data_IF_547273203419
#
_entry.id   IF_547273203419
#
_cell.length_a   1.000
_cell.length_b   1.000
_cell.length_c   1.000
_cell.angle_alpha   90.00
_cell.angle_beta   90.00
_cell.angle_gamma   90.00
#
_symmetry.space_group_name_H-M   'P 1'
#
loop_
_entity.id
_entity.type
_entity.pdbx_description
1 polymer ?
#
# COMPACT_ATOMS: atom_id res chain seq x y z
N UNK A 1 -30.46 5.40 8.52
CA UNK A 1 -30.10 4.26 9.83
C UNK A 1 -28.70 4.73 10.12
N UNK A 2 -29.01 5.01 11.36
CA UNK A 2 -27.84 5.37 12.65
C UNK A 2 -26.38 4.26 12.31
N UNK A 3 -25.24 4.73 11.80
CA UNK A 3 -24.32 3.64 11.90
C UNK A 3 -24.23 4.10 13.54
N UNK A 4 -24.56 2.72 14.09
CA UNK A 4 -23.41 2.84 15.75
C UNK A 4 -21.85 3.09 15.07
N UNK A 5 -21.07 3.39 15.33
CA UNK A 5 -19.61 3.48 15.71
C UNK A 5 -19.00 2.25 16.50
N UNK A 6 -18.84 0.80 15.88
CA UNK A 6 -18.27 -0.19 16.70
C UNK A 6 -17.14 -0.03 16.99
N UNK A 7 -16.30 -0.01 18.33
CA UNK A 7 -14.90 0.30 18.41
C UNK A 7 -14.21 -0.96 17.48
N UNK A 8 -12.95 -0.52 17.40
CA UNK A 8 -11.91 -1.81 16.50
C UNK A 8 -11.64 -2.66 17.33
N UNK A 9 -11.68 -4.01 17.17
CA UNK A 9 -11.61 -5.23 17.58
C UNK A 9 -11.46 -6.56 16.64
N UNK A 10 -9.99 -7.40 17.01
CA UNK A 10 -10.57 -8.77 16.61
C UNK A 10 -10.43 -9.26 17.79
N UNK A 11 -11.86 -10.44 17.57
CA UNK A 11 -12.33 -10.74 18.94
C UNK A 11 -11.69 -12.51 18.74
N UNK A 12 -12.07 -13.06 17.33
CA UNK A 12 -12.18 -14.14 17.11
C UNK A 12 -11.60 -14.78 15.24
N UNK A 13 -10.93 -15.30 15.15
CA UNK A 13 -10.42 -16.47 13.66
C UNK A 13 -11.52 -16.15 12.74
N UNK A 14 -12.81 -17.17 13.41
CA UNK A 14 -13.88 -17.61 12.87
C UNK A 14 -15.08 -16.76 12.93
N UNK A 15 -15.10 -15.37 13.91
CA UNK A 15 -16.41 -14.64 13.91
C UNK A 15 -16.75 -14.03 12.51
N UNK A 16 -18.04 -13.47 12.67
CA UNK A 16 -18.22 -12.49 11.38
C UNK A 16 -16.96 -11.61 11.08
N UNK A 17 -16.45 -11.60 9.76
CA UNK A 17 -15.75 -10.47 9.30
C UNK A 17 -16.84 -9.07 9.51
N UNK A 18 -16.05 -7.76 10.14
CA UNK A 18 -17.11 -6.75 9.44
C UNK A 18 -16.41 -5.91 8.90
N UNK A 19 -14.73 -5.65 8.98
CA UNK A 19 -13.82 -4.64 7.93
C UNK A 19 -12.49 -5.82 8.03
N UNK A 20 -11.74 -5.16 6.91
CA UNK A 20 -10.38 -6.04 6.56
C UNK A 20 -9.73 -4.75 5.60
N UNK A 21 -8.57 -4.99 5.91
CA UNK A 21 -7.27 -4.39 5.22
C UNK A 21 -6.42 -5.07 4.29
N UNK A 22 -6.53 -4.95 3.11
CA UNK A 22 -6.44 -5.33 1.71
C UNK A 22 -4.86 -4.85 0.96
N UNK A 23 -4.28 -5.14 0.19
CA UNK A 23 -2.96 -4.10 -0.69
C UNK A 23 -3.22 -4.51 -1.95
N UNK A 24 -3.64 -4.57 -3.00
CA UNK A 24 -3.62 -4.90 -4.15
C UNK A 24 -2.54 -5.20 -4.89
N UNK A 25 -2.16 -6.16 -5.87
CA UNK A 25 -0.91 -6.01 -6.53
C UNK A 25 -0.52 -4.90 -6.98
N UNK A 26 0.24 -4.10 -7.07
CA UNK A 26 0.87 -2.78 -7.73
C UNK A 26 2.36 -2.69 -8.18
N UNK A 27 3.17 -1.72 -8.51
CA UNK A 27 4.39 -1.39 -9.34
C UNK A 27 4.86 -2.35 -8.46
N UNK A 28 5.39 -2.30 -6.81
CA UNK A 28 6.55 -3.38 -6.60
C UNK A 28 6.47 -4.41 -7.67
N UNK A 29 5.30 -4.91 -7.74
CA UNK A 29 5.63 -6.66 -8.43
C UNK A 29 5.90 -6.45 -9.91
N UNK A 30 5.55 -5.22 -10.28
CA UNK A 30 6.19 -4.92 -11.66
C UNK A 30 7.65 -4.77 -12.18
N UNK A 31 8.39 -4.80 -10.46
CA UNK A 31 9.66 -4.40 -10.14
C UNK A 31 10.26 -5.91 -10.29
N UNK A 32 9.71 -7.09 -9.90
CA UNK A 32 9.83 -8.27 -9.66
C UNK A 32 10.83 -8.93 -11.13
N UNK A 33 11.95 -9.42 -10.89
CA UNK A 33 12.49 -9.94 -11.95
C UNK A 33 13.34 -11.64 -11.35
N UNK A 34 13.34 -12.71 -12.17
CA UNK A 34 13.44 -13.44 -11.91
C UNK A 34 14.97 -13.36 -10.91
N UNK A 35 16.01 -12.82 -11.32
CA UNK A 35 17.25 -12.69 -10.27
C UNK A 35 16.93 -11.96 -9.24
N UNK A 36 15.85 -11.00 -8.66
CA UNK A 36 15.80 -10.25 -7.31
C UNK A 36 14.34 -10.46 -6.36
N UNK A 37 13.54 -11.66 -6.87
CA UNK A 37 12.28 -12.56 -6.40
C UNK A 37 12.63 -13.08 -5.23
N UNK A 38 13.65 -13.64 -4.87
CA UNK A 38 14.14 -14.44 -3.94
C UNK A 38 14.31 -13.35 -2.71
N UNK A 39 15.79 -12.28 -3.25
CA UNK A 39 15.50 -11.09 -2.09
C UNK A 39 14.47 -10.24 -1.93
N UNK A 40 13.33 -10.18 -2.72
CA UNK A 40 12.25 -9.28 -2.47
C UNK A 40 10.99 -10.54 -1.53
N UNK A 41 11.45 -11.58 -1.36
CA UNK A 41 10.68 -12.52 -0.87
C UNK A 41 9.21 -13.11 -1.18
N UNK A 42 9.50 -13.33 -2.77
CA UNK A 42 8.70 -13.48 -3.66
C UNK A 42 9.17 -14.84 -4.31
N UNK A 43 8.27 -16.01 -4.71
CA UNK A 43 9.06 -17.37 -4.92
C UNK A 43 9.00 -16.96 -6.98
N UNK A 44 8.96 -16.13 -7.18
CA UNK A 44 8.57 -16.31 -8.54
C UNK A 44 8.05 -14.28 -9.23
N UNK A 45 8.22 -13.96 -10.50
CA UNK A 45 7.23 -12.65 -11.41
C UNK A 45 5.81 -13.41 -11.58
N UNK A 46 5.33 -12.53 -11.05
CA UNK A 46 3.89 -12.47 -11.14
C UNK A 46 3.34 -12.03 -12.32
N UNK A 47 2.37 -12.54 -13.28
CA UNK A 47 1.35 -11.47 -14.23
C UNK A 47 0.29 -10.79 -13.72
N UNK A 48 0.84 -9.05 -13.52
CA UNK A 48 0.46 -8.12 -12.21
C UNK A 48 -0.96 -7.72 -13.26
N UNK A 49 -1.06 -7.99 -14.33
CA UNK A 49 -2.61 -7.45 -14.62
C UNK A 49 -3.07 -8.42 -14.68
N UNK A 50 -3.03 -9.77 -14.32
CA UNK A 50 -3.74 -11.02 -13.84
C UNK A 50 -4.13 -11.05 -12.18
N UNK A 51 -3.09 -10.89 -11.77
CA UNK A 51 -3.37 -10.44 -10.41
C UNK A 51 -3.64 -9.91 -9.87
N UNK A 52 -3.99 -8.26 -10.54
CA UNK A 52 -4.68 -7.57 -10.34
C UNK A 52 -6.44 -7.57 -10.32
N UNK A 53 -6.22 -8.41 -11.63
CA UNK A 53 -7.80 -8.82 -11.20
C UNK A 53 -8.23 -10.04 -10.64
N UNK A 54 -7.36 -10.28 -9.88
CA UNK A 54 -7.76 -11.68 -9.34
C UNK A 54 -7.76 -11.12 -8.32
N UNK A 55 -7.06 -10.20 -7.40
CA UNK A 55 -7.22 -9.28 -6.65
C UNK A 55 -8.48 -8.57 -6.22
N UNK A 56 -8.86 -8.26 -7.77
CA UNK A 56 -10.36 -7.51 -7.38
C UNK A 56 -11.81 -8.57 -7.51
N UNK A 57 -11.40 -9.57 -7.43
CA UNK A 57 -12.52 -10.44 -7.80
C UNK A 57 -12.83 -10.76 -6.04
N UNK A 58 -11.74 -10.87 -5.72
CA UNK A 58 -11.12 -11.32 -4.01
C UNK A 58 -12.35 -10.25 -2.97
N UNK A 59 -11.36 -9.25 -3.63
CA UNK A 59 -12.30 -7.90 -2.84
C UNK A 59 -13.58 -8.00 -3.24
N UNK A 60 -14.12 -8.11 -4.03
CA UNK A 60 -16.02 -8.35 -4.51
C UNK A 60 -16.58 -9.17 -4.24
N UNK A 61 -16.37 -10.51 -4.15
CA UNK A 61 -16.58 -11.46 -3.20
C UNK A 61 -16.95 -11.52 -1.44
N UNK A 62 -16.03 -10.50 -1.07
CA UNK A 62 -16.12 -9.83 0.35
C UNK A 62 -17.08 -8.96 0.48
N UNK A 63 -16.89 -7.77 -0.54
CA UNK A 63 -18.13 -6.61 -0.65
C UNK A 63 -19.13 -7.19 -0.37
N UNK A 64 -19.55 -7.95 -1.40
CA UNK A 64 -21.24 -8.75 -2.06
C UNK A 64 -21.42 -9.10 -0.12
N UNK A 65 -20.90 -9.37 0.39
CA UNK A 65 -21.02 -10.27 1.63
C UNK A 65 -21.32 -9.28 3.56
N UNK A 66 -21.35 -8.01 2.17
CA UNK A 66 -21.47 -7.03 3.54
C UNK A 66 -20.14 -6.86 4.38
N UNK A 67 -19.12 -7.01 3.80
CA UNK A 67 -17.59 -6.64 4.90
C UNK A 67 -17.62 -5.03 3.78
N UNK A 68 -17.01 -4.84 5.28
CA UNK A 68 -15.80 -3.22 4.65
C UNK A 68 -14.39 -3.59 4.38
N UNK A 69 -14.09 -3.47 2.79
CA UNK A 69 -13.03 -3.66 2.58
C UNK A 69 -12.23 -2.34 2.03
N UNK A 70 -11.33 -2.17 3.15
CA UNK A 70 -10.20 -1.14 2.78
C UNK A 70 -8.84 -1.82 2.30
N UNK A 71 -8.75 -0.76 0.99
CA UNK A 71 -7.63 -1.34 0.51
C UNK A 71 -6.62 -0.28 0.47
N UNK A 72 -5.46 -0.59 0.61
CA UNK A 72 -3.74 0.07 1.48
C UNK A 72 -4.01 0.58 0.38
N UNK A 73 -3.16 1.26 -1.02
CA UNK A 73 -2.92 2.46 -1.59
C UNK A 73 -4.20 3.76 -1.67
N UNK A 74 -5.34 3.08 -1.23
CA UNK A 74 -6.62 4.09 -1.17
C UNK A 74 -6.25 5.01 0.36
N UNK A 75 -5.87 3.86 1.62
CA UNK A 75 -5.75 4.54 2.98
C UNK A 75 -4.54 5.44 2.91
N UNK A 76 -3.62 4.65 2.21
CA UNK A 76 -1.96 5.41 1.98
C UNK A 76 -2.57 7.04 1.39
N UNK A 77 -2.88 7.03 0.27
CA UNK A 77 -3.85 8.19 -0.72
C UNK A 77 -4.25 9.08 0.00
N UNK A 78 -5.46 8.77 0.81
CA UNK A 78 -5.88 9.40 1.61
C UNK A 78 -5.07 9.85 2.91
N UNK A 79 -3.88 9.50 3.42
CA UNK A 79 -3.33 9.90 4.69
C UNK A 79 -2.11 10.82 4.64
N UNK A 80 -1.68 10.33 2.93
CA UNK A 80 -0.53 11.26 3.00
C UNK A 80 -1.13 13.12 2.18
N UNK A 81 -2.12 12.20 1.76
CA UNK A 81 -2.95 14.34 2.03
C UNK A 81 -2.90 15.19 3.12
N UNK A 82 -2.82 14.60 4.20
CA UNK A 82 -2.12 15.30 5.47
C UNK A 82 -0.47 15.71 5.40
N UNK A 83 -0.02 16.66 5.07
CA UNK A 83 1.28 17.42 5.28
C UNK A 83 1.99 16.48 6.40
N UNK A 84 1.09 16.98 7.62
CA UNK A 84 1.96 16.14 8.81
C UNK A 84 2.20 14.86 8.55
N UNK A 85 1.37 14.00 8.08
CA UNK A 85 1.54 12.83 7.83
C UNK A 85 2.62 12.22 6.64
N UNK A 86 2.49 12.67 5.78
CA UNK A 86 3.79 12.75 4.85
C UNK A 86 5.10 13.02 5.10
N UNK A 87 4.91 14.39 5.88
CA UNK A 87 6.28 14.67 6.33
C UNK A 87 6.78 13.47 7.63
N UNK A 88 5.83 13.23 8.44
CA UNK A 88 6.57 12.02 9.13
C UNK A 88 7.17 11.12 9.09
N UNK A 89 6.30 10.15 7.14
CA UNK A 89 6.89 8.94 6.75
C UNK A 89 8.00 9.59 6.14
N UNK A 90 8.40 10.22 5.26
CA UNK A 90 9.74 11.28 4.44
C UNK A 90 10.28 11.23 5.77
N UNK A 91 10.45 11.64 6.70
CA UNK A 91 11.64 11.72 7.60
C UNK A 91 11.84 10.30 8.15
N UNK A 92 11.47 9.57 8.27
CA UNK A 92 11.54 8.27 8.39
C UNK A 92 12.39 7.40 7.46
N UNK A 93 12.10 7.41 6.60
CA UNK A 93 11.96 6.69 5.26
C UNK A 93 13.29 6.69 4.05
N UNK A 94 13.80 8.37 4.24
CA UNK A 94 14.32 9.19 3.19
C UNK A 94 15.30 9.43 4.24
N UNK A 95 16.49 8.43 4.88
CA UNK A 95 17.60 9.32 5.69
C UNK A 95 18.91 8.57 4.71
N UNK A 96 19.87 9.37 5.56
CA UNK A 96 21.23 9.35 5.35
C UNK A 96 21.70 7.20 4.68
N UNK A 97 21.22 6.50 5.67
CA UNK A 97 21.52 5.46 5.62
C UNK A 97 20.81 4.57 4.89
N UNK A 98 19.17 5.07 4.59
CA UNK A 98 18.55 4.14 3.56
C UNK A 98 18.73 4.29 1.98
N UNK A 99 18.94 5.93 1.83
CA UNK A 99 19.37 6.41 0.40
C UNK A 99 20.56 7.16 0.33
N UNK A 100 21.59 7.23 0.93
CA UNK A 100 22.46 8.13 0.93
C UNK A 100 22.63 9.19 0.88
N UNK A 101 23.80 10.07 1.51
CA UNK A 101 23.47 11.69 1.78
C UNK A 101 23.87 12.48 0.78
N UNK A 102 23.67 11.62 -0.79
CA UNK A 102 23.28 13.12 -2.09
C UNK A 102 22.50 12.92 -2.63
N UNK A 103 21.57 11.99 -2.07
CA UNK A 103 20.53 11.84 -2.83
C UNK A 103 18.82 11.91 -2.19
N UNK A 104 18.89 11.92 -0.92
CA UNK A 104 18.05 12.73 0.23
C UNK A 104 16.98 14.06 -0.32
N UNK A 105 17.99 14.74 -0.31
CA UNK A 105 17.14 16.26 -0.78
C UNK A 105 16.11 16.20 -2.04
N UNK A 106 16.69 15.88 -3.53
CA UNK A 106 16.37 15.27 -4.46
C UNK A 106 15.00 14.58 -4.50
N UNK A 107 15.32 13.50 -3.76
CA UNK A 107 14.18 12.09 -3.85
C UNK A 107 12.86 12.72 -3.61
N UNK A 108 13.27 13.48 -2.32
CA UNK A 108 12.19 14.01 -1.14
C UNK A 108 11.31 14.84 -2.00
N UNK A 109 12.21 16.26 -2.60
CA UNK A 109 11.84 16.87 -3.30
C UNK A 109 10.79 16.75 -4.38
N UNK A 110 11.40 15.59 -5.10
CA UNK A 110 10.41 14.66 -6.45
C UNK A 110 9.33 14.09 -5.61
N UNK A 111 9.21 13.43 -4.67
CA UNK A 111 8.01 12.51 -4.17
C UNK A 111 7.09 13.19 -3.69
N UNK A 112 7.81 14.65 -2.87
CA UNK A 112 6.46 15.44 -2.52
C UNK A 112 5.84 16.37 -3.22
N UNK A 113 6.51 16.41 -4.67
CA UNK A 113 5.98 17.31 -5.97
C UNK A 113 5.14 16.22 -6.71
N UNK A 114 4.50 14.65 -6.02
CA UNK A 114 3.97 14.07 -7.30
C UNK A 114 2.04 14.34 -6.14
N UNK A 115 1.40 13.67 -7.18
CA UNK A 115 0.11 13.47 -6.85
C UNK A 115 0.02 12.55 -5.76
N UNK A 116 -1.24 12.29 -4.72
CA UNK A 116 -0.80 11.97 -3.74
C UNK A 116 -0.90 9.94 -4.23
N UNK A 117 -2.03 9.67 -5.05
CA UNK A 117 -1.70 8.37 -5.81
C UNK A 117 -0.80 8.05 -6.23
N UNK A 118 -0.05 8.34 -7.12
CA UNK A 118 1.15 8.38 -7.57
C UNK A 118 2.50 8.58 -6.56
N UNK A 119 2.35 8.73 -5.69
CA UNK A 119 3.02 8.96 -3.99
C UNK A 119 3.08 7.87 -3.51
N UNK A 120 1.76 7.66 -3.25
CA UNK A 120 1.54 6.49 -2.55
C UNK A 120 1.98 4.78 -3.39
N UNK A 121 2.00 4.88 -4.35
CA UNK A 121 2.10 4.44 -5.41
C UNK A 121 3.78 4.19 -5.59
N UNK A 122 4.49 4.80 -5.37
CA UNK A 122 5.92 4.79 -5.09
C UNK A 122 6.25 4.62 -4.07
N UNK A 123 5.66 5.17 -2.74
CA UNK A 123 6.24 4.57 -1.57
C UNK A 123 6.33 2.88 -1.10
N UNK A 124 4.87 2.25 -1.92
CA UNK A 124 4.67 1.03 -2.08
C UNK A 124 6.08 0.17 -2.94
N UNK A 125 5.91 0.94 -4.20
CA UNK A 125 6.36 0.38 -5.52
C UNK A 125 7.87 0.76 -5.50
N UNK A 126 8.34 0.81 -4.73
CA UNK A 126 9.81 1.91 -4.80
C UNK A 126 9.95 2.62 -5.80
N UNK A 127 11.57 3.18 -5.71
CA UNK A 127 11.92 4.16 -6.74
C UNK A 127 13.08 4.05 -7.22
N UNK A 128 12.88 4.02 -8.29
CA UNK A 128 14.05 3.33 -9.20
C UNK A 128 15.15 4.40 -10.51
#
# INVERSE_FOLDING_TARGET
MSTEKTKLGVHSEAGKLRKVMVCSPGLAHQRLTPSNCDELLFDDVIWVNQAKRDHFDFVTKMRERGIDVLEMHNLLTETIQNPEALKWILDRKITADSVGLGLTSELRSWLESREPRKLAEYLIGGVA
#
